data_IF_729207428881
#
_entry.id   IF_729207428881
#
_cell.length_a   1.000
_cell.length_b   1.000
_cell.length_c   1.000
_cell.angle_alpha   90.00
_cell.angle_beta   90.00
_cell.angle_gamma   90.00
#
_symmetry.space_group_name_H-M   'P 1'
#
loop_
_entity.id
_entity.type
_entity.pdbx_description
1 polymer ?
#
# COMPACT_ATOMS: atom_id res chain seq x y z
N UNK A 1 -0.46 -30.32 38.25
CA UNK A 1 0.00 -28.60 38.39
C UNK A 1 0.76 -28.60 37.74
N UNK A 2 0.90 -28.05 36.18
CA UNK A 2 1.76 -28.12 35.72
C UNK A 2 2.82 -27.38 35.82
N UNK A 3 4.23 -27.21 35.72
CA UNK A 3 5.64 -26.71 36.25
C UNK A 3 5.08 -25.24 34.68
N UNK A 4 5.30 -24.43 35.46
CA UNK A 4 5.66 -22.91 34.56
C UNK A 4 7.11 -23.07 33.44
N UNK A 5 6.46 -22.74 31.79
CA UNK A 5 7.64 -22.77 30.85
C UNK A 5 8.38 -22.08 31.38
N UNK A 6 9.55 -22.80 31.23
CA UNK A 6 10.70 -22.28 31.56
C UNK A 6 10.73 -20.62 30.32
N UNK A 7 10.86 -19.04 30.62
CA UNK A 7 11.40 -18.22 30.31
C UNK A 7 12.66 -18.56 29.59
N UNK A 8 12.73 -18.72 28.07
CA UNK A 8 14.20 -19.07 27.52
C UNK A 8 15.08 -17.43 27.03
N UNK A 9 15.75 -17.37 28.41
CA UNK A 9 16.20 -15.87 28.43
C UNK A 9 17.26 -15.91 27.19
N UNK A 10 17.58 -16.84 26.32
CA UNK A 10 18.50 -17.12 25.35
C UNK A 10 17.33 -16.26 24.10
N UNK A 11 16.69 -16.07 24.03
CA UNK A 11 15.70 -15.73 22.91
C UNK A 11 15.12 -13.93 22.76
N UNK A 12 15.66 -13.78 24.30
CA UNK A 12 15.97 -12.64 25.04
C UNK A 12 17.29 -11.65 24.62
N UNK A 13 18.38 -12.07 24.48
CA UNK A 13 19.48 -12.30 23.71
C UNK A 13 19.38 -11.86 21.96
N UNK A 14 18.71 -12.87 21.10
CA UNK A 14 18.77 -12.20 19.67
C UNK A 14 18.27 -10.83 19.65
N UNK A 15 18.91 -10.62 18.85
CA UNK A 15 18.90 -8.63 18.29
C UNK A 15 17.18 -8.33 17.82
N UNK A 16 16.46 -7.82 18.65
CA UNK A 16 15.30 -7.81 18.05
C UNK A 16 15.42 -6.69 17.36
N UNK A 17 14.96 -7.13 16.01
CA UNK A 17 14.54 -5.89 14.98
C UNK A 17 13.36 -4.95 15.41
N UNK A 18 14.17 -3.81 15.17
CA UNK A 18 13.03 -2.41 15.66
C UNK A 18 12.91 -2.50 13.93
N UNK A 19 10.94 -2.45 14.19
CA UNK A 19 10.63 -2.04 13.17
C UNK A 19 11.07 -1.04 12.73
N UNK A 20 11.12 -0.39 11.47
CA UNK A 20 11.13 1.19 10.89
C UNK A 20 9.99 1.67 11.05
N UNK A 21 9.98 2.96 11.22
CA UNK A 21 8.77 4.01 11.87
C UNK A 21 7.90 3.92 10.69
N UNK A 22 8.24 3.90 9.37
CA UNK A 22 7.36 3.71 8.59
C UNK A 22 6.74 2.26 8.15
N UNK A 23 7.18 1.22 8.71
CA UNK A 23 6.37 -0.34 8.65
C UNK A 23 5.45 0.04 9.49
N UNK A 24 5.87 0.74 11.11
CA UNK A 24 4.51 0.81 12.30
C UNK A 24 3.34 1.74 11.37
N UNK A 25 3.97 2.84 11.01
CA UNK A 25 3.47 3.80 9.96
C UNK A 25 2.29 3.28 9.41
N UNK A 26 2.60 2.34 8.41
CA UNK A 26 1.79 1.52 7.33
C UNK A 26 0.99 0.25 7.85
N UNK A 27 1.82 -0.87 9.23
CA UNK A 27 0.71 -1.60 9.48
C UNK A 27 -0.44 -0.92 10.36
N UNK A 28 -0.17 0.56 11.16
CA UNK A 28 -1.62 1.23 12.07
C UNK A 28 -2.36 1.44 10.90
N UNK A 29 -1.99 2.52 9.38
CA UNK A 29 -3.06 2.88 9.37
C UNK A 29 -3.58 2.31 7.83
N UNK A 30 -2.76 1.52 6.96
CA UNK A 30 -2.78 0.55 5.83
C UNK A 30 -3.27 -1.00 6.08
N UNK A 31 -2.43 -1.24 6.54
CA UNK A 31 -2.28 -3.07 6.04
C UNK A 31 -3.60 -3.68 7.50
N UNK A 32 -3.38 -3.21 8.80
CA UNK A 32 -4.48 -3.85 9.64
C UNK A 32 -5.76 -3.48 9.31
N UNK A 33 -5.95 -1.42 8.94
CA UNK A 33 -7.43 -0.84 8.17
C UNK A 33 -7.68 -2.05 7.26
N UNK A 34 -7.17 -2.77 6.32
CA UNK A 34 -7.21 -3.64 4.99
C UNK A 34 -7.70 -4.82 5.59
N UNK A 35 -6.84 -5.60 6.47
CA UNK A 35 -7.18 -6.86 6.87
C UNK A 35 -8.97 -7.10 7.55
N UNK A 36 -8.91 -5.66 8.65
CA UNK A 36 -10.38 -6.31 9.32
C UNK A 36 -11.22 -5.63 8.41
N UNK A 37 -11.04 -4.59 7.63
CA UNK A 37 -12.51 -4.48 6.08
C UNK A 37 -12.47 -6.00 5.67
N UNK A 38 -11.24 -6.63 5.25
CA UNK A 38 -11.56 -8.15 4.58
C UNK A 38 -12.30 -8.81 5.13
N UNK A 39 -11.85 -9.26 7.29
CA UNK A 39 -12.41 -10.00 7.47
C UNK A 39 -14.07 -9.67 7.38
N UNK A 40 -14.38 -8.24 8.11
CA UNK A 40 -15.38 -7.95 8.21
C UNK A 40 -16.53 -8.49 6.56
N UNK A 41 -15.60 -7.90 5.59
CA UNK A 41 -16.74 -8.16 4.67
C UNK A 41 -17.08 -9.79 4.32
N UNK A 42 -15.99 -10.62 3.93
CA UNK A 42 -16.12 -12.08 4.24
C UNK A 42 -17.13 -12.49 5.24
N UNK A 43 -16.95 -12.38 6.64
CA UNK A 43 -17.95 -12.91 7.78
C UNK A 43 -19.34 -12.16 6.94
N UNK A 44 -19.92 -10.62 6.92
CA UNK A 44 -21.23 -11.08 6.29
C UNK A 44 -21.50 -11.33 4.91
N UNK A 45 -20.21 -12.03 3.79
CA UNK A 45 -20.85 -12.47 2.73
C UNK A 45 -20.84 -13.95 3.17
N UNK A 46 -20.43 -14.43 4.41
CA UNK A 46 -20.76 -15.86 4.59
C UNK A 46 -22.06 -15.85 5.50
N UNK A 47 -22.55 -14.65 6.15
CA UNK A 47 -23.51 -14.82 6.64
C UNK A 47 -24.63 -14.98 5.83
N UNK A 48 -24.78 -13.57 4.79
CA UNK A 48 -25.51 -13.86 3.85
C UNK A 48 -25.61 -14.67 2.47
N UNK A 49 -24.87 -15.45 2.95
CA UNK A 49 -25.14 -17.08 2.01
C UNK A 49 -25.76 -17.94 2.96
N UNK A 50 -25.38 -17.87 4.17
CA UNK A 50 -26.41 -18.76 4.68
C UNK A 50 -28.20 -18.75 4.72
N UNK A 51 -27.65 -16.95 5.03
CA UNK A 51 -29.56 -16.78 5.13
C UNK A 51 -30.20 -17.05 3.43
N UNK A 52 -29.44 -16.84 2.42
CA UNK A 52 -30.19 -17.36 1.28
C UNK A 52 -30.10 -18.63 1.40
N UNK A 53 -29.77 -19.72 2.03
CA UNK A 53 -29.66 -21.24 1.96
C UNK A 53 -31.07 -21.41 3.08
N UNK A 54 -30.83 -21.20 4.12
CA UNK A 54 -32.34 -20.88 4.76
C UNK A 54 -33.59 -20.08 4.16
N UNK A 55 -33.28 -19.02 3.81
CA UNK A 55 -34.71 -18.93 3.27
C UNK A 55 -35.40 -19.12 1.80
N UNK A 56 -34.24 -19.17 0.75
CA UNK A 56 -35.27 -19.82 -0.71
C UNK A 56 -34.66 -21.14 -1.12
N UNK A 57 -34.63 -22.26 0.24
CA UNK A 57 -34.51 -23.59 0.36
C UNK A 57 -35.48 -24.72 -0.18
N UNK A 58 -36.78 -23.71 -1.07
CA UNK A 58 -38.09 -24.05 -1.56
C UNK A 58 -37.89 -23.45 -2.87
N UNK A 59 -36.92 -22.95 -2.97
CA UNK A 59 -36.81 -22.41 -4.39
C UNK A 59 -35.97 -23.36 -5.25
N UNK A 60 -36.04 -23.28 -6.64
CA UNK A 60 -34.90 -24.27 -7.44
C UNK A 60 -33.48 -23.74 -7.09
N UNK A 61 -33.26 -24.85 -7.51
CA UNK A 61 -31.40 -24.64 -7.40
C UNK A 61 -30.71 -23.81 -8.30
N UNK A 62 -31.79 -23.17 -9.32
CA UNK A 62 -30.69 -22.18 -10.45
C UNK A 62 -31.42 -20.79 -10.23
N UNK A 63 -32.13 -20.50 -9.37
CA UNK A 63 -33.03 -19.16 -8.78
C UNK A 63 -31.48 -18.93 -7.63
N UNK A 64 -31.91 -20.11 -6.71
CA UNK A 64 -30.49 -19.99 -5.76
C UNK A 64 -29.08 -19.85 -5.82
N UNK A 65 -28.44 -20.30 -7.28
CA UNK A 65 -27.44 -20.01 -7.86
C UNK A 65 -27.18 -18.73 -8.69
N UNK A 66 -28.10 -18.04 -9.03
CA UNK A 66 -28.20 -16.55 -9.43
C UNK A 66 -28.37 -15.64 -8.34
N UNK A 67 -28.90 -15.99 -7.11
CA UNK A 67 -29.12 -14.87 -6.38
C UNK A 67 -27.42 -15.08 -5.58
N UNK A 68 -27.26 -15.98 -5.56
CA UNK A 68 -25.84 -16.38 -4.54
C UNK A 68 -24.78 -15.61 -5.62
N UNK A 69 -24.56 -15.82 -7.18
CA UNK A 69 -24.01 -15.05 -8.06
C UNK A 69 -23.88 -13.81 -7.69
N UNK A 70 -24.63 -12.95 -7.94
CA UNK A 70 -25.15 -11.75 -7.84
C UNK A 70 -24.67 -11.68 -6.24
N UNK A 71 -25.21 -11.84 -5.21
CA UNK A 71 -23.99 -11.78 -4.32
C UNK A 71 -23.06 -11.26 -4.07
N UNK A 72 -22.07 -12.73 -4.61
CA UNK A 72 -20.47 -12.76 -4.22
C UNK A 72 -19.96 -11.74 -5.61
N UNK A 73 -20.86 -11.65 -6.80
CA UNK A 73 -19.95 -10.29 -7.29
C UNK A 73 -20.48 -8.92 -6.77
N UNK A 74 -21.06 -9.22 -5.41
CA UNK A 74 -21.20 -7.50 -5.06
C UNK A 74 -20.11 -7.28 -3.88
N UNK A 75 -19.58 -8.53 -3.53
CA UNK A 75 -18.98 -8.72 -2.21
C UNK A 75 -17.38 -8.79 -3.34
N UNK A 76 -17.24 -8.96 -4.26
CA UNK A 76 -15.91 -9.16 -5.05
C UNK A 76 -15.85 -7.65 -5.47
N UNK A 77 -16.93 -6.63 -5.39
CA UNK A 77 -16.46 -5.32 -5.34
C UNK A 77 -16.15 -4.83 -4.17
N UNK A 78 -16.53 -5.24 -3.58
CA UNK A 78 -16.57 -4.52 -1.82
C UNK A 78 -14.74 -5.09 -1.82
N UNK A 79 -14.35 -6.02 -1.66
CA UNK A 79 -13.23 -6.75 -1.88
C UNK A 79 -12.21 -5.70 -2.60
N UNK A 80 -12.32 -5.10 -3.84
CA UNK A 80 -11.70 -4.21 -5.09
C UNK A 80 -12.08 -2.92 -4.23
N UNK A 81 -12.62 -2.13 -3.85
CA UNK A 81 -12.71 -1.32 -3.35
C UNK A 81 -12.06 -0.94 -1.83
N UNK A 82 -11.82 -2.04 -1.32
CA UNK A 82 -10.87 -2.07 -0.20
C UNK A 82 -9.57 -1.91 -0.50
N UNK A 83 -8.95 -3.16 -1.14
CA UNK A 83 -7.84 -3.25 -2.23
C UNK A 83 -7.36 -1.52 -2.48
N UNK A 84 -8.41 -1.03 -3.12
CA UNK A 84 -8.00 0.53 -3.84
C UNK A 84 -7.89 1.37 -2.91
N UNK A 85 -8.64 0.96 -1.63
CA UNK A 85 -8.47 2.29 -0.50
C UNK A 85 -7.27 2.36 0.40
N UNK A 86 -6.78 0.77 0.28
CA UNK A 86 -5.52 0.91 1.22
C UNK A 86 -4.05 0.67 0.33
N UNK A 87 -4.18 0.91 -1.07
CA UNK A 87 -3.66 1.96 -2.13
C UNK A 87 -3.33 3.24 -1.88
N UNK A 88 -4.86 3.76 -1.82
CA UNK A 88 -4.89 5.34 -1.67
C UNK A 88 -4.00 5.86 -0.39
N UNK A 89 -4.44 5.19 0.83
CA UNK A 89 -3.46 5.37 1.68
C UNK A 89 -1.91 4.96 1.64
N UNK A 90 -1.45 3.73 1.29
CA UNK A 90 0.17 3.40 1.19
C UNK A 90 0.41 4.85 0.09
N UNK A 91 -0.03 5.15 -1.17
CA UNK A 91 0.64 6.28 -1.66
C UNK A 91 0.71 7.55 -1.19
N UNK A 92 -0.35 7.49 0.09
CA UNK A 92 -0.67 8.78 0.90
C UNK A 92 0.63 9.03 2.35
N UNK A 93 0.67 7.49 2.34
CA UNK A 93 1.81 7.76 3.69
C UNK A 93 3.53 7.69 2.98
N UNK A 94 3.30 7.37 1.75
CA UNK A 94 4.88 6.88 0.99
C UNK A 94 4.96 8.39 0.30
N UNK A 95 4.16 9.71 0.21
CA UNK A 95 4.26 10.84 -0.59
C UNK A 95 4.56 11.48 0.76
N UNK A 96 4.10 11.56 1.90
CA UNK A 96 4.57 12.01 3.17
C UNK A 96 5.67 11.96 3.32
N UNK A 97 6.54 10.58 3.47
CA UNK A 97 7.87 10.01 4.19
C UNK A 97 8.92 10.40 3.21
N UNK A 98 8.38 10.70 1.59
CA UNK A 98 9.37 11.19 0.86
C UNK A 98 9.47 12.67 0.69
N UNK A 99 8.32 13.24 0.88
CA UNK A 99 8.66 15.11 1.29
C UNK A 99 9.16 15.58 2.51
N UNK A 100 9.18 14.56 3.43
CA UNK A 100 9.53 14.89 4.84
C UNK A 100 11.44 14.72 4.42
N UNK A 101 12.08 13.74 3.17
CA UNK A 101 13.17 13.59 2.91
C UNK A 101 13.99 14.44 2.46
N UNK A 102 12.67 14.57 1.36
CA UNK A 102 13.45 15.86 0.57
C UNK A 102 13.45 17.45 1.00
N UNK A 103 12.47 17.75 2.02
CA UNK A 103 12.63 18.85 3.18
C UNK A 103 13.74 18.97 4.28
N UNK A 104 14.03 17.69 4.48
CA UNK A 104 15.51 17.53 5.49
C UNK A 104 16.84 17.78 4.57
N UNK A 105 16.55 17.08 3.61
CA UNK A 105 17.53 17.50 1.97
C UNK A 105 17.77 19.01 1.23
N UNK A 106 16.81 20.03 1.85
CA UNK A 106 16.77 20.94 1.12
C UNK A 106 16.02 21.14 -0.46
N UNK A 107 15.60 19.49 -0.91
CA UNK A 107 15.40 19.27 -2.71
C UNK A 107 13.80 20.29 -2.55
N UNK A 108 13.46 20.82 -1.69
CA UNK A 108 12.08 21.40 -1.87
C UNK A 108 11.65 22.35 -3.05
N UNK A 109 12.38 23.19 -3.62
CA UNK A 109 12.86 24.08 -4.52
C UNK A 109 13.00 23.18 -6.12
N UNK A 110 12.86 22.18 -6.12
CA UNK A 110 13.08 21.67 -7.69
C UNK A 110 11.86 21.72 -8.14
N UNK A 111 11.64 22.46 -9.09
CA UNK A 111 10.40 22.71 -10.16
C UNK A 111 10.12 21.37 -10.79
N UNK A 112 8.79 20.74 -11.08
CA UNK A 112 8.75 19.39 -11.57
C UNK A 112 9.01 19.57 -13.36
N UNK A 113 9.53 18.93 -13.63
CA UNK A 113 10.48 18.51 -15.18
C UNK A 113 9.04 19.16 -16.15
N UNK A 114 7.55 18.15 -15.75
CA UNK A 114 6.66 18.08 -16.67
C UNK A 114 5.67 18.89 -16.08
N UNK A 115 4.80 19.29 -17.21
CA UNK A 115 3.11 19.85 -16.34
C UNK A 115 2.37 19.11 -15.69
N UNK A 116 2.28 17.44 -16.04
CA UNK A 116 1.96 16.54 -15.24
C UNK A 116 2.64 15.56 -14.28
N UNK A 117 3.67 15.84 -14.55
CA UNK A 117 4.41 14.64 -12.92
C UNK A 117 4.09 14.67 -11.70
N UNK A 118 3.59 13.77 -11.33
CA UNK A 118 3.11 14.42 -10.03
C UNK A 118 4.61 14.00 -8.80
N UNK A 119 4.08 15.05 -8.01
CA UNK A 119 5.32 15.58 -7.13
C UNK A 119 6.13 14.10 -6.26
N UNK A 120 5.48 13.24 -6.11
CA UNK A 120 6.09 12.25 -5.16
C UNK A 120 6.89 11.67 -6.55
N UNK A 121 6.52 11.39 -7.41
CA UNK A 121 7.72 11.30 -8.91
C UNK A 121 9.26 12.25 -8.87
N UNK A 122 8.69 13.40 -8.98
CA UNK A 122 9.35 14.38 -8.85
C UNK A 122 10.69 14.34 -7.84
N UNK A 123 10.00 14.27 -6.68
CA UNK A 123 10.99 13.69 -5.21
C UNK A 123 11.60 12.72 -4.86
N UNK A 124 11.16 11.47 -5.74
CA UNK A 124 12.03 10.49 -5.93
C UNK A 124 13.50 10.37 -6.78
N UNK A 125 13.17 11.02 -7.89
CA UNK A 125 13.83 11.58 -8.94
C UNK A 125 14.91 12.75 -8.12
N UNK A 126 14.56 13.36 -7.42
CA UNK A 126 15.38 14.60 -6.69
C UNK A 126 16.59 13.53 -5.78
N UNK A 127 15.84 12.73 -5.09
CA UNK A 127 16.28 12.06 -3.65
C UNK A 127 17.28 10.91 -4.51
N UNK A 128 16.83 10.34 -5.71
CA UNK A 128 18.11 9.14 -6.35
C UNK A 128 18.96 10.39 -6.42
N UNK A 129 19.32 11.88 -7.07
CA UNK A 129 20.37 12.12 -8.04
C UNK A 129 21.51 12.87 -6.33
N UNK A 130 20.39 13.03 -5.67
CA UNK A 130 21.20 13.40 -4.23
C UNK A 130 21.95 11.97 -3.63
N UNK A 131 21.13 10.93 -3.24
CA UNK A 131 21.71 9.68 -2.28
C UNK A 131 22.15 8.62 -3.16
N UNK A 132 21.77 8.57 -4.73
CA UNK A 132 21.80 7.35 -5.23
C UNK A 132 20.63 6.92 -5.75
N UNK A 133 20.39 5.95 -6.59
CA UNK A 133 18.88 5.25 -6.81
C UNK A 133 18.89 4.36 -5.96
N UNK A 134 17.20 4.63 -5.63
CA UNK A 134 16.85 3.64 -4.89
C UNK A 134 16.82 2.24 -5.17
N UNK A 135 16.50 1.09 -4.37
CA UNK A 135 16.33 -0.15 -5.06
C UNK A 135 15.09 -0.44 -6.06
N UNK A 136 14.32 0.15 -5.73
CA UNK A 136 13.03 0.54 -7.00
C UNK A 136 12.72 1.43 -7.93
N UNK A 137 12.21 0.93 -9.39
CA UNK A 137 11.98 2.36 -10.39
C UNK A 137 11.30 3.51 -9.67
N UNK A 138 11.23 4.39 -10.54
CA UNK A 138 10.51 5.43 -10.04
C UNK A 138 9.47 5.19 -10.93
N UNK A 139 9.32 4.74 -12.17
CA UNK A 139 8.48 4.08 -12.94
C UNK A 139 7.28 3.41 -12.17
N UNK A 140 7.89 2.81 -11.43
CA UNK A 140 7.08 2.04 -10.27
C UNK A 140 5.83 2.85 -9.46
N UNK A 141 6.54 3.82 -8.88
CA UNK A 141 6.02 4.40 -8.24
C UNK A 141 5.19 5.52 -9.06
N UNK A 142 5.31 5.66 -10.29
CA UNK A 142 4.41 6.46 -11.10
C UNK A 142 2.85 5.91 -11.59
N UNK A 143 3.22 4.58 -11.98
CA UNK A 143 2.19 3.62 -11.87
C UNK A 143 1.51 4.06 -10.73
N UNK A 144 1.58 3.63 -9.70
CA UNK A 144 0.83 3.44 -8.50
C UNK A 144 0.01 4.54 -7.99
N UNK A 145 1.10 5.88 -8.10
CA UNK A 145 0.12 7.16 -7.77
C UNK A 145 -0.61 7.21 -8.90
N UNK A 146 -0.49 7.10 -10.85
CA UNK A 146 -1.52 7.15 -11.34
C UNK A 146 -3.01 6.20 -10.84
N UNK A 147 -2.59 4.96 -10.53
CA UNK A 147 -3.80 4.11 -9.97
C UNK A 147 -4.55 5.06 -8.76
N UNK A 148 -3.95 5.42 -7.88
CA UNK A 148 -4.32 5.92 -7.28
C UNK A 148 -5.49 7.06 -7.39
N UNK A 149 -4.55 8.36 -8.05
CA UNK A 149 -5.36 9.39 -9.17
C UNK A 149 -6.52 8.93 -9.68
N UNK A 150 -6.54 7.64 -10.37
CA UNK A 150 -7.88 7.03 -10.97
C UNK A 150 -9.14 7.08 -9.94
N UNK A 151 -8.66 6.53 -8.94
CA UNK A 151 -9.56 6.02 -7.81
C UNK A 151 -9.91 7.40 -6.99
N UNK A 152 -9.03 8.15 -6.79
CA UNK A 152 -9.54 9.65 -6.11
C UNK A 152 -10.21 10.84 -6.99
N UNK A 153 -10.14 10.86 -8.42
CA UNK A 153 -10.08 12.10 -9.27
C UNK A 153 -11.09 11.04 -10.50
N UNK A 154 -10.71 10.29 -10.65
CA UNK A 154 -11.21 9.43 -12.11
C UNK A 154 -12.16 8.73 -11.90
N UNK A 155 -12.89 8.39 -10.55
CA UNK A 155 -14.07 7.63 -10.24
C UNK A 155 -13.69 5.91 -10.36
N UNK A 156 -12.10 5.51 -9.92
CA UNK A 156 -11.76 4.07 -10.55
C UNK A 156 -12.03 3.69 -11.97
N UNK A 157 -12.18 5.26 -12.96
CA UNK A 157 -12.08 4.71 -14.50
C UNK A 157 -10.19 4.42 -15.00
N UNK A 158 -10.23 3.61 -15.87
CA UNK A 158 -9.19 3.19 -16.74
C UNK A 158 -8.38 4.48 -17.47
N UNK A 159 -9.00 5.39 -17.32
CA UNK A 159 -9.10 6.75 -18.46
C UNK A 159 -9.07 7.72 -17.63
N UNK A 160 -9.28 9.05 -17.49
CA UNK A 160 -9.65 10.40 -17.15
C UNK A 160 -8.86 11.43 -17.20
N UNK A 161 -9.43 12.38 -17.47
CA UNK A 161 -8.20 13.41 -18.00
C UNK A 161 -7.12 13.70 -19.02
N UNK A 162 -7.17 12.76 -19.90
CA UNK A 162 -5.84 12.57 -20.74
C UNK A 162 -4.84 11.81 -19.62
N UNK A 163 -4.78 11.14 -18.70
CA UNK A 163 -4.13 10.05 -17.73
C UNK A 163 -4.82 9.00 -17.76
N UNK A 164 -3.97 7.62 -17.76
CA UNK A 164 -4.31 6.35 -18.37
C UNK A 164 -3.58 5.56 -17.22
N UNK A 165 -4.51 4.76 -16.24
CA UNK A 165 -4.12 3.69 -15.24
C UNK A 165 -3.11 2.03 -16.21
N UNK A 166 -1.86 2.05 -15.64
CA UNK A 166 -1.18 1.05 -16.38
C UNK A 166 -1.89 -0.16 -16.55
N UNK A 167 -1.43 -1.05 -17.81
CA UNK A 167 -2.43 -2.49 -18.61
C UNK A 167 -2.64 -3.67 -16.91
N UNK A 168 -1.73 -3.54 -16.24
CA UNK A 168 -1.25 -4.19 -15.65
C UNK A 168 -2.73 -4.08 -14.31
N UNK A 169 -2.82 -3.07 -13.97
CA UNK A 169 -3.86 -2.37 -12.95
C UNK A 169 -5.67 -2.44 -13.76
N UNK A 170 -5.99 -2.67 -14.79
CA UNK A 170 -7.00 -2.67 -15.39
C UNK A 170 -7.66 -4.11 -15.81
N UNK A 171 -8.81 -3.90 -15.14
CA UNK A 171 -9.81 -4.84 -14.98
C UNK A 171 -11.23 -4.23 -16.52
N UNK A 172 -12.15 -5.34 -16.30
CA UNK A 172 -13.44 -5.03 -16.94
C UNK A 172 -14.73 -4.11 -16.44
N UNK A 173 -14.16 -3.92 -15.38
CA UNK A 173 -14.86 -3.28 -14.39
C UNK A 173 -14.22 -2.35 -13.76
N UNK A 174 -13.01 -1.70 -14.87
CA UNK A 174 -12.25 -0.56 -14.28
C UNK A 174 -10.81 -0.84 -13.87
N UNK A 175 -10.21 0.05 -12.86
CA UNK A 175 -9.42 0.13 -12.50
C UNK A 175 -9.26 -1.22 -11.28
N UNK A 176 -8.14 -1.69 -11.02
CA UNK A 176 -8.23 -3.03 -10.34
C UNK A 176 -7.09 -3.26 -10.11
N UNK A 177 -6.60 -3.84 -8.39
CA UNK A 177 -5.24 -4.12 -7.44
C UNK A 177 -5.64 -5.50 -7.40
N UNK A 178 -5.14 -6.71 -8.11
CA UNK A 178 -5.13 -7.63 -6.90
C UNK A 178 -4.14 -7.56 -5.71
N UNK A 179 -4.01 -8.75 -4.95
CA UNK A 179 -4.14 -8.71 -3.20
C UNK A 179 -2.34 -8.77 -3.25
N UNK A 180 -1.75 -9.99 -3.94
CA UNK A 180 -0.63 -9.74 -4.48
C UNK A 180 0.11 -8.61 -4.40
N UNK A 181 -0.39 -7.86 -6.04
CA UNK A 181 0.53 -6.77 -6.44
C UNK A 181 0.33 -5.52 -5.56
N UNK A 182 -0.71 -5.45 -4.55
CA UNK A 182 -1.05 -4.85 -3.24
C UNK A 182 0.24 -4.62 -2.25
N UNK A 183 0.60 -6.03 -2.05
CA UNK A 183 1.52 -6.52 -0.59
C UNK A 183 2.80 -6.20 -1.26
N UNK A 184 3.06 -6.96 -2.51
CA UNK A 184 4.91 -6.06 -3.45
C UNK A 184 4.92 -4.95 -3.58
N UNK A 185 3.36 -4.05 -3.75
CA UNK A 185 3.70 -2.49 -3.07
C UNK A 185 4.25 -2.12 -2.13
N UNK A 186 3.00 -2.61 -0.95
CA UNK A 186 3.66 -2.54 0.75
C UNK A 186 5.23 -2.72 0.65
N UNK A 187 5.93 -3.99 -0.14
CA UNK A 187 7.20 -4.09 0.34
C UNK A 187 8.27 -2.98 -0.14
N UNK A 188 7.43 -2.64 -1.58
CA UNK A 188 8.68 -1.94 -2.55
C UNK A 188 8.98 -0.85 -1.76
N UNK A 189 7.37 -0.05 -1.55
CA UNK A 189 7.42 0.99 -0.58
C UNK A 189 8.40 1.44 0.83
N UNK A 190 7.96 0.09 1.25
CA UNK A 190 8.97 -0.10 2.87
C UNK A 190 10.64 0.16 2.29
N UNK A 191 11.25 -0.66 1.50
CA UNK A 191 12.43 -0.88 0.56
C UNK A 191 13.23 0.49 0.88
N UNK A 192 11.97 0.78 -0.14
CA UNK A 192 12.29 1.67 -1.04
C UNK A 192 12.75 3.62 0.59
N UNK A 193 11.85 3.64 1.31
CA UNK A 193 11.96 3.99 2.53
C UNK A 193 12.92 4.05 2.83
N UNK A 194 13.35 2.47 3.45
CA UNK A 194 14.14 2.54 4.40
C UNK A 194 15.52 2.52 3.93
N UNK A 195 15.65 2.74 2.58
CA UNK A 195 16.91 2.81 1.83
C UNK A 195 17.14 4.79 1.86
N UNK A 196 16.18 5.45 1.90
CA UNK A 196 16.66 6.57 1.81
C UNK A 196 16.96 7.16 3.56
N UNK A 197 16.32 6.43 4.55
CA UNK A 197 16.64 6.92 5.81
C UNK A 197 17.97 6.58 6.20
N UNK A 198 18.11 5.25 6.14
CA UNK A 198 19.82 4.66 6.23
C UNK A 198 20.93 5.96 5.34
N UNK A 199 20.36 6.30 4.25
CA UNK A 199 21.53 6.96 3.23
C UNK A 199 21.64 8.41 4.33
N UNK A 200 20.28 8.83 4.82
CA UNK A 200 20.51 10.37 5.17
C UNK A 200 21.00 9.69 6.35
N UNK A 201 20.75 9.41 7.04
CA UNK A 201 21.43 8.81 8.61
C UNK A 201 22.81 8.62 8.49
N UNK A 202 23.47 8.02 7.65
CA UNK A 202 24.86 8.05 7.14
C UNK A 202 25.70 8.99 7.04
N UNK A 203 25.10 9.86 5.90
CA UNK A 203 25.25 10.88 5.74
C UNK A 203 25.11 11.94 6.67
N UNK A 204 24.64 12.06 7.39
CA UNK A 204 24.66 12.76 9.42
C UNK A 204 25.77 12.63 9.64
N UNK A 205 25.75 11.19 10.14
CA UNK A 205 26.87 10.35 11.03
C UNK A 205 28.40 10.85 10.54
N UNK A 206 28.66 10.51 9.35
CA UNK A 206 29.40 11.02 8.35
C UNK A 206 30.14 12.71 8.75
N UNK A 207 29.40 13.19 8.73
CA UNK A 207 29.48 15.11 8.64
C UNK A 207 29.62 15.53 10.34
N UNK A 208 29.34 14.60 11.29
CA UNK A 208 29.41 14.94 12.89
C UNK A 208 30.79 14.48 12.94
N UNK A 209 31.54 13.21 12.72
CA UNK A 209 32.28 12.68 12.95
C UNK A 209 33.14 13.37 12.47
N UNK A 210 33.63 14.21 11.21
CA UNK A 210 34.38 14.66 10.73
C UNK A 210 34.48 16.42 10.63
N UNK A 211 33.71 17.02 11.96
CA UNK A 211 33.38 18.06 12.86
C UNK A 211 34.49 17.71 14.05
N UNK A 212 34.67 16.91 14.23
CA UNK A 212 35.14 16.53 16.01
C UNK A 212 36.59 15.98 15.96
N UNK A 213 36.94 15.34 14.82
CA UNK A 213 38.47 15.15 14.50
C UNK A 213 39.23 16.06 13.40
#
# INVERSE_FOLDING_TARGET
MGTPESIDWDALNEPQEIAHDFEIDLHMLVTANHEFTIAAINREEDEELSKIDDEFHLESHEVIYSIKGQLQNTYDDFRRAARLLALVGLVTRLQHWISRFAQRRKLISIKQSKSREPRLVTQLNALNKDLGNGPVSVDFFEKIVTLRDSVIHGDSQMEWGGRQVAEEYRSVQGADLPEEQLQDAIQKAIAQVKYYDEKIQAQTSAKTSAQHG
#
